data_IF_000805296503
#
_entry.id   IF_000805296503
#
_cell.length_a   1.000
_cell.length_b   1.000
_cell.length_c   1.000
_cell.angle_alpha   90.00
_cell.angle_beta   90.00
_cell.angle_gamma   90.00
#
_symmetry.space_group_name_H-M   'P 1'
#
loop_
_entity.id
_entity.type
_entity.pdbx_description
1 polymer ?
#
# COMPACT_ATOMS: atom_id res chain seq x y z
N UNK A 1 -4.18 17.91 3.84
CA UNK A 1 -3.23 16.89 4.09
C UNK A 1 -4.25 15.43 3.93
N UNK A 2 -3.28 14.77 3.34
CA UNK A 2 -4.22 13.51 2.97
C UNK A 2 -3.49 12.03 4.33
N UNK A 3 -4.05 11.17 4.37
CA UNK A 3 -3.77 9.78 5.43
C UNK A 3 -2.57 8.50 4.84
N UNK A 4 -1.33 8.55 5.62
CA UNK A 4 -0.58 7.29 4.40
C UNK A 4 0.13 7.58 3.33
N UNK A 5 -0.90 7.83 2.52
CA UNK A 5 -0.08 8.06 1.18
C UNK A 5 -0.46 9.65 0.70
N UNK A 6 -0.01 9.68 -0.64
CA UNK A 6 -0.43 11.56 -1.00
C UNK A 6 0.47 11.22 -2.76
N UNK A 7 0.44 12.57 -2.83
CA UNK A 7 1.13 13.27 -4.27
C UNK A 7 2.59 12.94 -4.33
N UNK A 8 3.26 13.05 -2.99
CA UNK A 8 4.73 13.51 -3.30
C UNK A 8 5.09 12.15 -2.47
N UNK A 9 4.01 11.07 -2.52
CA UNK A 9 4.84 9.43 -1.69
C UNK A 9 5.49 8.67 -3.03
N UNK A 10 6.73 8.47 -2.30
CA UNK A 10 7.72 7.65 -3.33
C UNK A 10 7.67 6.03 -3.45
N UNK A 11 6.98 5.74 -4.34
CA UNK A 11 6.34 3.77 -4.05
C UNK A 11 7.47 3.50 -4.11
N UNK A 12 7.84 2.34 -4.17
CA UNK A 12 8.31 1.02 -4.73
C UNK A 12 7.64 -0.18 -4.89
N UNK A 13 8.12 -1.61 -5.99
CA UNK A 13 7.01 -2.40 -5.71
C UNK A 13 8.35 -3.60 -5.45
N UNK A 14 7.70 -4.32 -4.25
CA UNK A 14 8.24 -5.55 -4.22
C UNK A 14 7.71 -6.57 -5.01
N UNK A 15 8.01 -7.23 -5.68
CA UNK A 15 7.58 -8.41 -6.97
C UNK A 15 7.29 -7.60 -8.48
N UNK A 16 8.38 -6.43 -8.32
CA UNK A 16 7.60 -5.57 -9.35
C UNK A 16 7.91 -6.50 -10.93
N UNK A 17 8.58 -7.23 -11.03
CA UNK A 17 8.80 -7.77 -12.39
C UNK A 17 7.85 -9.20 -12.74
N UNK A 18 6.87 -9.17 -11.19
CA UNK A 18 5.76 -10.35 -11.39
C UNK A 18 4.77 -10.00 -11.97
N UNK A 19 3.56 -10.90 -12.82
CA UNK A 19 2.54 -10.61 -13.30
C UNK A 19 1.46 -9.88 -12.70
N UNK A 20 1.62 -9.95 -11.53
CA UNK A 20 0.25 -9.15 -10.74
C UNK A 20 1.22 -7.30 -10.08
N UNK A 21 2.41 -7.70 -10.02
CA UNK A 21 3.01 -6.61 -9.99
C UNK A 21 3.56 -5.57 -10.30
N UNK A 22 3.63 -6.08 -12.05
CA UNK A 22 3.91 -5.15 -13.32
C UNK A 22 2.45 -4.96 -13.69
N UNK A 23 1.53 -5.25 -13.77
CA UNK A 23 -0.29 -4.66 -14.12
C UNK A 23 -0.13 -3.57 -13.05
N UNK A 24 -0.36 -3.86 -11.76
CA UNK A 24 -0.75 -2.97 -10.98
C UNK A 24 0.09 -1.78 -10.91
N UNK A 25 1.45 -2.02 -11.06
CA UNK A 25 2.32 -1.00 -11.16
C UNK A 25 2.38 -0.17 -12.24
N UNK A 26 1.47 -0.41 -13.13
CA UNK A 26 1.59 0.11 -14.57
C UNK A 26 0.08 1.04 -14.06
N UNK A 27 -0.66 0.87 -13.82
CA UNK A 27 -2.35 1.18 -12.94
C UNK A 27 -1.81 2.26 -12.12
N UNK A 28 -1.20 2.12 -10.92
CA UNK A 28 -0.81 3.41 -10.14
C UNK A 28 0.06 4.33 -11.14
N UNK A 29 0.81 3.80 -11.51
CA UNK A 29 1.87 5.22 -12.51
C UNK A 29 0.96 6.02 -13.48
N UNK A 30 -0.37 5.04 -14.18
CA UNK A 30 -1.50 5.77 -14.97
C UNK A 30 -2.38 7.20 -14.30
N UNK A 31 -2.53 6.45 -12.62
CA UNK A 31 -3.54 7.10 -11.86
C UNK A 31 -2.63 8.37 -11.36
N UNK A 32 -1.44 8.34 -11.67
CA UNK A 32 -0.22 9.30 -11.21
C UNK A 32 0.11 9.40 -10.06
N UNK A 33 0.30 8.39 -9.32
CA UNK A 33 0.80 7.37 -8.53
C UNK A 33 2.87 7.69 -8.80
N UNK A 34 3.41 8.40 -8.04
CA UNK A 34 5.23 8.15 -8.29
C UNK A 34 5.55 7.02 -7.80
N UNK A 35 5.32 6.04 -8.79
CA UNK A 35 6.25 4.87 -8.57
C UNK A 35 7.81 4.80 -9.13
N UNK A 36 8.73 4.85 -8.32
CA UNK A 36 10.30 5.16 -8.50
C UNK A 36 10.67 4.04 -8.95
N UNK A 37 10.46 2.84 -8.59
CA UNK A 37 11.12 1.78 -9.11
C UNK A 37 10.67 0.67 -8.23
N UNK A 38 11.72 -0.73 -8.34
CA UNK A 38 10.88 -1.65 -8.19
C UNK A 38 12.23 -2.99 -7.43
N UNK A 39 11.79 -4.29 -6.63
CA UNK A 39 12.84 -4.96 -6.16
C UNK A 39 12.07 -6.37 -6.83
N UNK A 40 12.97 -6.71 -7.26
CA UNK A 40 13.12 -8.37 -7.21
C UNK A 40 14.60 -9.08 -7.59
N UNK A 41 14.50 -9.64 -6.70
CA UNK A 41 15.96 -10.15 -6.40
C UNK A 41 16.86 -11.60 -7.56
N UNK A 42 17.83 -10.82 -7.93
CA UNK A 42 18.30 -11.21 -8.98
C UNK A 42 18.12 -10.88 -10.33
N UNK A 43 17.55 -9.55 -10.14
CA UNK A 43 17.35 -8.74 -11.30
C UNK A 43 17.43 -7.70 -11.06
N UNK A 44 18.16 -7.19 -10.11
CA UNK A 44 18.84 -5.86 -9.99
C UNK A 44 19.57 -5.70 -11.05
N UNK A 45 19.59 -3.91 -11.67
CA UNK A 45 20.42 -3.50 -12.24
C UNK A 45 19.64 -3.38 -13.89
N UNK A 46 18.33 -4.00 -13.89
CA UNK A 46 17.55 -3.61 -14.81
C UNK A 46 16.36 -2.26 -14.94
N UNK A 47 15.92 -2.28 -16.09
CA UNK A 47 14.53 -1.88 -15.89
C UNK A 47 13.64 -2.53 -16.69
N UNK A 48 12.18 -1.85 -15.77
CA UNK A 48 11.23 -2.52 -15.86
C UNK A 48 10.25 -1.17 -15.85
N UNK A 49 9.19 -1.36 -17.13
CA UNK A 49 8.21 -0.09 -17.11
C UNK A 49 9.02 1.16 -16.93
N UNK A 50 10.20 1.46 -17.49
CA UNK A 50 11.08 2.53 -17.37
C UNK A 50 11.47 3.23 -15.98
N UNK A 51 11.58 2.06 -15.19
CA UNK A 51 11.86 2.09 -13.60
C UNK A 51 13.33 1.28 -13.49
N UNK A 52 13.96 1.84 -12.26
CA UNK A 52 14.97 0.97 -12.08
C UNK A 52 14.55 -0.54 -11.37
N UNK A 53 14.75 -1.43 -10.86
CA UNK A 53 14.81 -2.68 -10.44
C UNK A 53 15.93 -2.90 -9.84
N UNK A 54 15.49 -3.07 -8.58
CA UNK A 54 16.81 -3.57 -7.53
C UNK A 54 16.78 -5.05 -7.10
N UNK A 55 17.91 -5.65 -6.42
CA UNK A 55 17.94 -7.00 -5.36
C UNK A 55 17.07 -6.44 -4.43
N UNK A 56 17.71 -5.53 -3.70
CA UNK A 56 17.49 -5.35 -2.28
C UNK A 56 16.29 -4.33 -2.18
N UNK A 57 15.28 -4.13 -1.16
CA UNK A 57 14.77 -2.60 -0.72
C UNK A 57 15.85 -1.89 -0.25
N UNK A 58 16.79 -2.06 0.60
CA UNK A 58 17.96 -1.03 1.01
C UNK A 58 18.41 -0.59 0.02
N UNK A 59 18.53 -0.91 -1.43
CA UNK A 59 19.34 -0.57 -2.47
C UNK A 59 18.54 0.46 -2.97
N UNK A 60 17.10 0.20 -3.20
CA UNK A 60 16.16 0.82 -4.07
C UNK A 60 15.65 2.29 -3.09
N UNK A 61 15.64 1.93 -1.70
CA UNK A 61 15.71 3.07 -0.90
C UNK A 61 16.80 4.01 -0.67
N UNK A 62 18.15 3.62 -1.16
CA UNK A 62 19.29 4.32 -1.32
C UNK A 62 19.40 5.15 -2.51
N UNK A 63 18.72 4.37 -3.24
CA UNK A 63 18.91 5.49 -4.81
C UNK A 63 17.76 6.07 -4.81
N UNK A 64 16.32 6.10 -4.49
CA UNK A 64 15.04 6.72 -4.94
C UNK A 64 14.38 7.39 -3.22
N UNK A 65 15.04 7.29 -2.88
CA UNK A 65 14.39 7.35 -1.37
C UNK A 65 12.86 7.04 -1.09
N UNK A 66 12.62 6.04 -1.27
CA UNK A 66 10.90 5.38 -1.35
C UNK A 66 10.94 5.63 0.15
N UNK A 67 9.50 6.39 0.61
CA UNK A 67 9.43 5.89 1.75
C UNK A 67 8.08 5.36 1.91
N UNK A 68 7.46 4.65 0.77
CA UNK A 68 6.26 3.51 0.42
C UNK A 68 6.68 2.24 -0.44
N UNK A 69 6.44 1.42 0.01
CA UNK A 69 6.41 -0.39 -0.64
C UNK A 69 4.67 -0.73 -0.77
N UNK A 70 4.46 -1.35 -1.91
CA UNK A 70 3.40 -2.14 -2.14
C UNK A 70 4.19 -3.62 -2.27
N UNK A 71 3.54 -4.91 -1.76
CA UNK A 71 4.25 -5.66 -2.10
C UNK A 71 3.24 -6.69 -2.52
N UNK A 72 3.68 -7.38 -4.04
CA UNK A 72 2.99 -8.43 -4.65
C UNK A 72 3.90 -9.52 -5.05
N UNK A 73 4.28 -10.32 -3.69
CA UNK A 73 5.16 -11.45 -2.99
C UNK A 73 4.50 -12.22 -2.82
N UNK A 74 4.56 -13.87 -3.33
CA UNK A 74 3.90 -14.67 -2.78
C UNK A 74 3.70 -14.78 -1.43
N UNK A 75 2.67 -15.51 -1.07
CA UNK A 75 2.84 -15.51 0.11
C UNK A 75 3.17 -16.18 1.60
N UNK A 76 4.08 -17.28 0.52
CA UNK A 76 5.25 -17.44 1.42
C UNK A 76 6.51 -17.00 1.58
N UNK A 77 6.85 -15.56 1.20
CA UNK A 77 8.11 -14.63 1.31
C UNK A 77 7.47 -13.90 1.28
N UNK A 78 6.43 -13.06 1.61
CA UNK A 78 5.62 -12.11 2.07
C UNK A 78 5.88 -11.66 3.34
N UNK A 79 6.10 -12.20 4.42
CA UNK A 79 6.68 -12.11 5.38
C UNK A 79 8.13 -11.42 5.39
N UNK A 80 8.94 -12.15 4.67
CA UNK A 80 10.72 -11.63 5.07
C UNK A 80 10.15 -10.47 4.39
N UNK A 81 9.52 -10.48 3.13
CA UNK A 81 9.33 -9.09 2.53
C UNK A 81 8.99 -7.73 3.01
N UNK A 82 8.15 -7.66 4.05
CA UNK A 82 7.02 -6.68 5.15
C UNK A 82 8.55 -6.70 6.01
N UNK A 83 9.62 -7.33 6.52
CA UNK A 83 10.35 -7.32 7.35
C UNK A 83 11.82 -6.67 6.45
N UNK A 84 11.88 -6.89 5.49
CA UNK A 84 13.11 -6.35 4.54
C UNK A 84 12.48 -4.91 4.63
N UNK A 85 11.24 -4.47 4.13
CA UNK A 85 11.08 -3.05 4.10
C UNK A 85 10.95 -2.25 5.16
N UNK A 86 10.42 -2.44 5.99
CA UNK A 86 10.40 -2.32 7.62
C UNK A 86 12.19 -2.01 7.91
N UNK A 87 12.94 -2.81 8.06
CA UNK A 87 14.86 -2.96 7.86
C UNK A 87 14.69 -1.87 7.36
N UNK A 88 15.04 -1.31 6.01
CA UNK A 88 15.17 -0.70 4.99
C UNK A 88 14.54 0.66 5.36
N UNK A 89 13.93 1.23 6.17
CA UNK A 89 13.58 2.26 6.77
C UNK A 89 11.93 2.67 5.91
N UNK A 90 11.51 2.18 5.11
CA UNK A 90 10.28 2.52 4.48
C UNK A 90 8.99 2.85 5.65
N UNK A 91 8.19 3.76 5.55
CA UNK A 91 7.08 4.39 6.63
C UNK A 91 5.96 3.52 6.17
N UNK A 92 5.67 3.53 5.17
CA UNK A 92 4.11 2.98 4.50
C UNK A 92 4.32 1.29 3.71
N UNK A 93 4.25 0.42 4.57
CA UNK A 93 4.23 -1.14 3.88
C UNK A 93 2.57 -1.59 3.57
N UNK A 94 2.33 -1.39 2.44
CA UNK A 94 1.15 -2.21 2.06
C UNK A 94 1.49 -3.50 1.04
N UNK A 95 0.28 -4.53 2.05
CA UNK A 95 0.77 -5.84 1.55
C UNK A 95 -0.47 -6.34 1.27
N UNK A 96 -0.96 -6.40 -0.44
CA UNK A 96 -1.36 -7.28 -1.14
C UNK A 96 -1.90 -8.47 -1.01
N UNK A 97 -0.57 -9.44 -0.86
CA UNK A 97 -0.76 -11.04 -0.89
C UNK A 97 -1.70 -11.66 -0.21
N UNK A 98 -2.66 -12.33 -0.29
CA UNK A 98 -3.42 -12.92 0.21
C UNK A 98 -2.76 -14.44 1.03
N UNK A 99 -3.15 -15.63 1.84
CA UNK A 99 -2.81 -16.27 2.14
C UNK A 99 -1.09 -16.30 3.41
N UNK A 100 -0.47 -15.35 3.46
CA UNK A 100 0.73 -15.38 4.43
C UNK A 100 0.31 -16.71 5.96
N UNK A 101 0.83 -17.41 5.89
CA UNK A 101 0.49 -17.76 7.52
C UNK A 101 0.48 -17.13 8.43
N UNK A 102 -0.36 -17.39 9.27
CA UNK A 102 -0.75 -16.76 10.42
C UNK A 102 0.08 -16.61 11.43
N UNK A 103 1.43 -17.69 11.42
CA UNK A 103 2.45 -17.69 12.42
C UNK A 103 3.43 -16.66 11.52
N UNK A 104 3.64 -16.81 10.66
CA UNK A 104 4.79 -15.45 9.81
C UNK A 104 3.78 -13.87 10.22
N UNK A 105 2.95 -13.90 10.27
CA UNK A 105 2.31 -12.47 10.75
C UNK A 105 1.86 -12.10 11.86
N UNK A 106 2.72 -13.35 12.84
CA UNK A 106 2.77 -12.54 14.30
C UNK A 106 4.26 -12.38 14.64
N UNK A 107 5.04 -13.06 13.97
CA UNK A 107 6.45 -12.30 13.89
C UNK A 107 6.25 -11.16 13.27
N UNK A 108 6.23 -11.10 11.94
CA UNK A 108 5.76 -9.69 11.42
C UNK A 108 5.03 -8.52 12.55
N UNK A 109 4.15 -8.86 12.92
CA UNK A 109 3.06 -7.99 14.12
C UNK A 109 3.97 -7.71 15.30
N UNK A 110 4.96 -8.81 15.82
CA UNK A 110 5.40 -8.31 16.76
C UNK A 110 6.88 -7.55 16.53
N UNK A 111 7.47 -7.79 15.27
CA UNK A 111 8.79 -6.90 15.04
C UNK A 111 8.48 -5.28 14.40
N UNK A 112 7.07 -5.27 14.28
CA UNK A 112 6.44 -3.76 13.81
C UNK A 112 5.69 -2.77 15.18
N UNK A 113 5.79 -3.77 15.95
CA UNK A 113 5.43 -3.18 17.21
C UNK A 113 6.37 -2.36 18.18
N UNK A 114 8.03 -2.79 17.89
CA UNK A 114 8.52 -1.52 18.54
C UNK A 114 9.35 -0.90 17.96
N UNK A 115 8.75 -0.53 16.31
CA UNK A 115 9.15 0.24 15.84
C UNK A 115 8.39 1.12 14.96
N UNK A 116 8.07 2.52 16.10
CA UNK A 116 7.04 3.44 16.25
C UNK A 116 7.58 4.27 14.92
N UNK A 117 6.74 4.60 13.73
CA UNK A 117 6.64 5.31 12.28
C UNK A 117 6.73 5.06 11.33
N UNK A 118 6.45 3.08 11.49
CA UNK A 118 6.31 2.66 10.36
C UNK A 118 4.89 1.91 10.09
N UNK A 119 3.86 2.13 9.72
CA UNK A 119 2.55 1.58 9.42
C UNK A 119 2.93 0.34 8.49
N UNK A 120 1.45 -0.35 8.45
CA UNK A 120 1.76 -2.12 7.49
C UNK A 120 0.14 -1.47 7.45
N UNK A 121 -0.07 -2.24 5.66
CA UNK A 121 -1.79 -1.99 5.81
C UNK A 121 -1.71 -3.31 4.93
N UNK A 122 -2.82 -4.10 5.24
CA UNK A 122 -3.25 -5.62 4.97
C UNK A 122 -2.49 -6.74 6.33
N UNK A 123 -1.82 -7.29 5.81
CA UNK A 123 -2.47 -8.22 4.36
C UNK A 123 -3.61 -8.56 3.89
N UNK A 124 -3.86 -9.08 2.81
CA UNK A 124 -4.92 -10.01 1.96
C UNK A 124 -5.58 -8.42 1.89
N UNK A 125 -5.64 -7.53 1.27
CA UNK A 125 -5.99 -5.81 1.24
C UNK A 125 -5.93 -5.33 0.03
N UNK A 126 -7.08 -4.54 -0.43
CA UNK A 126 -7.48 -3.64 -1.84
C UNK A 126 -5.69 -3.01 -1.77
N UNK A 127 -5.58 -2.65 -0.74
CA UNK A 127 -4.35 -1.17 -0.66
C UNK A 127 -4.71 0.29 0.36
N UNK A 128 -4.32 0.85 -0.20
CA UNK A 128 -4.71 2.54 -0.14
C UNK A 128 -4.82 2.94 -1.08
N UNK A 129 -5.37 4.36 -1.04
CA UNK A 129 -5.89 4.87 -2.13
C UNK A 129 -5.99 6.89 -1.25
N UNK A 130 -5.34 7.80 -1.92
CA UNK A 130 -6.37 8.90 -1.40
C UNK A 130 -6.58 9.47 -2.94
N UNK A 131 -7.62 9.91 -2.77
CA UNK A 131 -8.43 10.27 -4.92
C UNK A 131 -8.34 11.58 -4.93
N UNK A 132 -7.44 11.41 -6.19
CA UNK A 132 -6.76 12.11 -7.05
C UNK A 132 -5.39 12.79 -6.75
N UNK A 133 -5.02 11.92 -5.46
CA UNK A 133 -3.89 12.13 -5.50
C UNK A 133 -2.38 10.78 -5.64
N UNK A 134 -2.82 9.70 -5.21
CA UNK A 134 -2.06 8.78 -5.10
C UNK A 134 -3.02 7.09 -5.00
N UNK A 135 -2.74 6.13 -5.44
CA UNK A 135 -3.29 5.36 -5.32
C UNK A 135 -1.95 3.94 -5.13
N UNK A 136 -2.05 3.70 -3.93
CA UNK A 136 -1.13 1.86 -3.56
C UNK A 136 -2.01 0.92 -3.35
N UNK A 137 -2.20 0.01 -4.73
CA UNK A 137 -2.84 -1.18 -4.17
C UNK A 137 -3.58 -1.07 -5.79
N UNK A 138 -4.74 -2.32 -5.43
CA UNK A 138 -5.22 -2.64 -6.53
C UNK A 138 -6.55 -2.30 -6.73
N UNK A 139 -6.47 -1.30 -6.30
CA UNK A 139 -8.28 -0.35 -6.45
C UNK A 139 -8.65 -0.18 -7.89
N UNK A 140 -9.80 -0.13 -8.33
CA UNK A 140 -10.05 0.72 -9.31
C UNK A 140 -10.06 2.44 -9.43
N UNK A 141 -8.90 2.99 -9.78
CA UNK A 141 -8.55 4.40 -9.60
C UNK A 141 -10.00 5.20 -9.88
N UNK A 142 -10.66 5.10 -11.14
CA UNK A 142 -12.02 5.49 -11.79
C UNK A 142 -12.64 5.83 -11.26
N UNK A 143 -13.25 4.98 -9.64
CA UNK A 143 -14.55 5.00 -9.32
C UNK A 143 -14.48 6.45 -8.25
N UNK A 144 -13.32 6.72 -7.55
CA UNK A 144 -12.47 7.19 -6.62
C UNK A 144 -12.69 9.29 -7.10
N UNK A 145 -13.45 9.79 -6.20
CA UNK A 145 -13.39 11.23 -6.84
C UNK A 145 -12.77 11.91 -5.66
N UNK A 146 -12.31 12.73 -5.12
CA UNK A 146 -11.47 14.02 -4.37
C UNK A 146 -12.75 14.16 -3.77
N UNK A 147 -13.29 14.42 -2.17
CA UNK A 147 -14.44 14.71 -1.23
C UNK A 147 -13.69 14.83 0.07
N UNK A 148 -14.75 14.37 1.23
CA UNK A 148 -14.87 14.84 2.80
C UNK A 148 -14.20 13.41 3.25
N UNK A 149 -15.33 12.03 2.65
CA UNK A 149 -15.63 11.03 3.37
C UNK A 149 -14.00 9.63 3.56
N UNK A 150 -13.74 9.25 4.31
CA UNK A 150 -12.76 8.45 4.92
C UNK A 150 -13.23 7.11 4.59
N UNK A 151 -12.57 6.63 4.57
CA UNK A 151 -12.99 5.49 4.25
C UNK A 151 -12.08 4.03 4.75
N UNK A 152 -12.53 2.99 5.79
CA UNK A 152 -11.74 1.89 6.42
C UNK A 152 -12.75 0.68 6.16
N UNK A 153 -11.67 -0.52 5.63
CA UNK A 153 -12.96 -1.25 5.05
C UNK A 153 -11.90 -3.01 5.27
N UNK A 154 -12.54 -3.94 5.38
CA UNK A 154 -11.94 -5.26 5.68
C UNK A 154 -12.28 -5.63 4.62
N UNK A 155 -12.63 -5.40 3.42
CA UNK A 155 -13.09 -6.55 2.34
C UNK A 155 -12.64 -5.44 1.27
N UNK A 156 -11.86 -6.24 -0.44
CA UNK A 156 -11.82 -5.43 -1.12
C UNK A 156 -13.09 -4.96 -1.81
N UNK A 157 -14.04 -5.62 -2.59
CA UNK A 157 -15.68 -4.94 -3.75
C UNK A 157 -16.18 -4.47 -2.52
N UNK A 158 -16.30 -4.55 -1.34
CA UNK A 158 -17.61 -4.18 -0.63
C UNK A 158 -16.86 -2.55 -0.53
N UNK A 159 -15.51 -2.19 -0.40
CA UNK A 159 -14.52 -0.69 -0.17
C UNK A 159 -15.38 -0.05 -2.00
N UNK A 160 -15.70 -0.97 -2.79
CA UNK A 160 -15.92 -0.20 -4.22
C UNK A 160 -17.37 0.05 -4.16
N UNK A 161 -18.14 -0.46 -3.46
CA UNK A 161 -19.52 -0.40 -3.74
C UNK A 161 -20.03 0.97 -2.57
N UNK A 162 -19.31 0.91 -1.39
CA UNK A 162 -19.39 2.06 -0.92
C UNK A 162 -18.78 3.42 -1.66
N UNK A 163 -17.57 3.19 -2.25
CA UNK A 163 -17.19 4.10 -2.84
C UNK A 163 -17.82 5.12 -4.10
N UNK A 164 -18.38 3.86 -4.62
CA UNK A 164 -19.07 4.37 -5.68
C UNK A 164 -20.67 4.75 -5.28
N UNK A 165 -21.48 4.56 -4.07
CA UNK A 165 -22.09 5.47 -3.73
C UNK A 165 -22.44 6.56 -3.04
N UNK A 166 -20.87 6.80 -2.35
CA UNK A 166 -20.15 8.57 -2.03
C UNK A 166 -20.24 9.23 -3.09
N UNK A 167 -19.62 8.98 -4.18
CA UNK A 167 -18.97 9.45 -5.40
C UNK A 167 -20.46 9.88 -5.97
N UNK A 168 -21.49 9.24 -5.60
CA UNK A 168 -22.83 9.50 -7.04
C UNK A 168 -24.14 10.24 -5.94
N UNK A 169 -23.49 10.25 -4.48
CA UNK A 169 -24.23 11.38 -4.08
C UNK A 169 -23.01 12.48 -3.66
N UNK A 170 -22.45 12.63 -4.54
CA UNK A 170 -21.30 13.99 -4.36
C UNK A 170 -20.33 14.26 -3.39
N UNK A 171 -20.09 13.02 -2.47
CA UNK A 171 -19.72 13.39 -1.33
C UNK A 171 -17.78 12.80 -1.63
N UNK A 172 -17.65 11.76 -2.06
CA UNK A 172 -16.32 11.67 -2.15
C UNK A 172 -15.56 11.20 -1.11
N UNK A 173 -14.25 10.93 -1.26
CA UNK A 173 -13.82 10.39 -0.58
C UNK A 173 -12.30 11.22 -0.45
N UNK A 174 -11.62 11.44 0.54
CA UNK A 174 -10.15 11.66 1.07
C UNK A 174 -9.44 10.79 0.57
N UNK A 175 -9.23 9.49 1.23
CA UNK A 175 -8.29 8.70 1.78
C UNK A 175 -9.71 7.07 2.16
N UNK A 176 -8.97 5.97 1.62
CA UNK A 176 -9.64 4.85 1.31
C UNK A 176 -8.71 3.94 2.11
N UNK A 177 -8.92 3.27 3.08
CA UNK A 177 -7.59 2.16 3.71
C UNK A 177 -8.16 0.95 3.78
N UNK A 178 -8.07 -0.40 3.01
CA UNK A 178 -8.25 -1.40 2.79
C UNK A 178 -7.31 -1.74 4.01
N UNK A 179 -7.73 -2.38 5.25
CA UNK A 179 -7.07 -2.78 6.43
C UNK A 179 -6.57 -4.15 6.17
N UNK A 180 -7.82 -5.13 5.17
CA UNK A 180 -7.46 -7.01 5.44
C UNK A 180 -8.42 -7.53 5.72
N UNK A 181 -8.64 -8.70 5.39
CA UNK A 181 -9.14 -9.75 5.72
C UNK A 181 -8.78 -10.72 6.86
N UNK A 182 -7.26 -10.65 6.84
CA UNK A 182 -6.74 -12.03 7.46
C UNK A 182 -6.79 -11.29 8.73
N UNK A 183 -6.95 -13.00 9.96
CA UNK A 183 -6.85 -12.56 11.06
C UNK A 183 -6.07 -11.56 12.20
N UNK A 184 -4.77 -11.44 11.28
CA UNK A 184 -3.63 -10.72 11.84
C UNK A 184 -3.07 -9.85 10.83
N UNK A 185 -3.54 -8.60 10.88
CA UNK A 185 -3.52 -7.65 10.24
C UNK A 185 -2.78 -6.68 10.79
N UNK A 186 -1.56 -5.38 9.77
CA UNK A 186 -0.76 -4.37 10.02
C UNK A 186 -1.69 -3.56 11.06
N UNK A 187 -2.59 -2.55 10.55
CA UNK A 187 -3.09 -1.63 10.96
C UNK A 187 -4.38 -2.02 11.31
N UNK A 188 -5.22 -1.91 12.69
CA UNK A 188 -6.47 -2.12 12.64
C UNK A 188 -7.39 -1.37 12.65
N UNK A 189 -8.83 -1.57 13.04
CA UNK A 189 -9.71 -0.51 12.02
C UNK A 189 -9.46 0.57 12.95
N UNK A 190 -9.34 0.30 14.71
CA UNK A 190 -9.30 1.42 15.28
C UNK A 190 -8.37 2.60 15.14
N UNK A 191 -6.52 1.98 14.65
CA UNK A 191 -5.47 2.81 14.06
C UNK A 191 -6.02 3.58 12.53
N UNK A 192 -6.67 3.15 11.94
CA UNK A 192 -7.34 3.34 10.81
C UNK A 192 -8.27 4.67 11.22
N UNK A 193 -8.75 4.55 11.78
CA UNK A 193 -10.29 5.33 12.35
C UNK A 193 -9.38 6.54 12.69
N UNK A 194 -8.74 6.38 14.10
CA UNK A 194 -7.92 7.29 14.53
C UNK A 194 -6.62 8.66 13.89
N UNK A 195 -6.74 7.57 12.53
CA UNK A 195 -5.68 8.72 11.36
C UNK A 195 -6.71 9.17 10.56
N UNK A 196 -7.98 8.68 10.36
CA UNK A 196 -9.20 9.97 9.40
C UNK A 196 -9.30 10.85 10.39
N UNK A 197 -9.55 10.55 11.79
CA UNK A 197 -10.23 11.13 12.64
C UNK A 197 -9.12 12.44 13.16
N UNK A 198 -7.80 12.02 12.62
CA UNK A 198 -6.75 13.54 12.60
C UNK A 198 -6.48 14.07 11.78
N UNK A 199 -7.32 13.59 10.02
CA UNK A 199 -7.29 14.58 9.12
C UNK A 199 -8.21 15.51 8.82
N UNK A 200 -7.76 16.75 8.64
CA UNK A 200 -8.67 18.07 8.75
C UNK A 200 -9.53 18.11 7.34
N UNK A 201 -9.36 16.96 6.11
CA UNK A 201 -9.32 16.86 4.80
C UNK A 201 -10.96 15.62 5.42
N UNK A 202 -11.02 15.10 6.30
CA UNK A 202 -12.07 14.03 6.87
C UNK A 202 -13.07 14.52 7.46
N UNK A 203 -14.56 14.68 6.91
CA UNK A 203 -15.59 15.19 7.85
C UNK A 203 -16.79 13.87 8.09
#
# INVERSE_FOLDING_TARGET
>A
MSVLVNKDSKVIVQGFTGSEGSFHAQQMMDYGTQVVGGVTPGKGGTEHLGRPVFNTVADAVAATQADTSIIFVPPAFAADAILEAAQAGIKVIVTITEGIPTKDMIAVKHYLKDRPGITMVGPNCPGVITAGECKVGIMPGFIFTKGRVGIVSKSGTLTYEAVDQLTKAGLGQTTAIGIGGDPIIGTTTKQAVELLMNDPETE
#
